data_IF_649929341805
#
_entry.id   IF_649929341805
#
_cell.length_a   1.000
_cell.length_b   1.000
_cell.length_c   1.000
_cell.angle_alpha   90.00
_cell.angle_beta   90.00
_cell.angle_gamma   90.00
#
_symmetry.space_group_name_H-M   'P 1'
#
loop_
_entity.id
_entity.type
_entity.pdbx_description
1 polymer ?
#
# COMPACT_ATOMS: atom_id res chain seq x y z
N UNK A 1 26.27 41.51 10.53
CA UNK A 1 25.28 40.68 9.15
C UNK A 1 26.33 40.34 8.36
N UNK A 2 26.37 39.54 7.92
CA UNK A 2 27.57 38.88 7.55
C UNK A 2 26.59 37.24 6.99
N UNK A 3 25.17 37.22 5.84
CA UNK A 3 25.13 36.12 5.72
C UNK A 3 25.23 34.83 5.06
N UNK A 4 26.26 34.06 5.29
CA UNK A 4 26.18 32.26 5.22
C UNK A 4 25.59 32.33 3.94
N UNK A 5 26.03 32.68 2.68
CA UNK A 5 25.41 32.06 1.52
C UNK A 5 25.76 30.72 1.58
N UNK A 6 24.62 30.09 1.48
CA UNK A 6 24.77 27.76 1.00
C UNK A 6 24.67 28.07 -0.10
N UNK A 7 26.36 27.48 -0.78
CA UNK A 7 26.76 27.15 -2.28
C UNK A 7 26.12 25.90 -2.67
N UNK A 8 24.86 25.34 -2.29
CA UNK A 8 24.12 24.35 -2.81
C UNK A 8 22.83 24.73 -2.76
N UNK A 9 22.02 24.67 -4.09
CA UNK A 9 20.74 24.27 -3.94
C UNK A 9 20.38 23.53 -3.04
N UNK A 10 19.48 23.62 -2.23
CA UNK A 10 18.55 22.53 -1.68
C UNK A 10 17.75 21.85 -3.13
N UNK A 11 17.90 20.15 -3.01
CA UNK A 11 17.34 19.29 -3.65
C UNK A 11 15.59 19.95 -3.96
N UNK A 12 15.51 20.26 -5.75
CA UNK A 12 14.29 20.95 -5.81
C UNK A 12 13.26 19.68 -4.68
N UNK A 13 12.68 19.75 -3.77
CA UNK A 13 12.20 18.40 -3.07
C UNK A 13 10.70 19.27 -3.67
N UNK A 14 10.11 19.17 -5.25
CA UNK A 14 9.15 19.15 -6.00
C UNK A 14 9.15 17.79 -6.53
N UNK A 15 8.08 17.38 -6.12
CA UNK A 15 7.05 16.15 -5.75
C UNK A 15 8.09 14.72 -5.08
N UNK A 16 8.26 15.03 -4.08
CA UNK A 16 8.69 13.95 -3.30
C UNK A 16 8.20 12.92 -3.33
N UNK A 17 6.78 13.31 -2.30
CA UNK A 17 5.89 12.29 -2.40
C UNK A 17 5.12 11.80 -3.18
N UNK A 18 5.45 12.47 -4.82
CA UNK A 18 4.68 11.41 -5.60
C UNK A 18 5.51 10.48 -6.58
N UNK A 19 7.16 11.06 -6.07
CA UNK A 19 8.22 9.87 -6.71
C UNK A 19 8.39 8.54 -5.38
N UNK A 20 7.75 8.79 -4.12
CA UNK A 20 7.98 8.23 -3.01
C UNK A 20 6.60 7.00 -3.06
N UNK A 21 5.50 7.67 -3.59
CA UNK A 21 4.07 7.12 -3.95
C UNK A 21 4.19 5.66 -4.98
N UNK A 22 4.83 6.37 -6.39
CA UNK A 22 5.23 5.42 -7.39
C UNK A 22 6.42 4.26 -7.17
N UNK A 23 7.53 4.91 -6.49
CA UNK A 23 8.26 3.98 -5.46
C UNK A 23 7.65 2.74 -4.64
N UNK A 24 6.82 3.25 -4.30
CA UNK A 24 5.93 2.29 -3.08
C UNK A 24 5.14 0.99 -4.21
N UNK A 25 4.66 2.05 -5.15
CA UNK A 25 4.00 0.86 -5.92
C UNK A 25 4.49 0.21 -7.24
N UNK A 26 6.07 0.16 -7.11
CA UNK A 26 6.90 -0.62 -8.29
C UNK A 26 7.24 -1.57 -6.83
N UNK A 27 6.94 -1.44 -5.74
CA UNK A 27 8.18 -2.13 -4.96
C UNK A 27 6.91 -2.93 -4.51
N UNK A 28 5.61 -3.26 -4.62
CA UNK A 28 4.94 -3.74 -4.40
C UNK A 28 4.17 -4.40 -5.49
N UNK A 29 4.25 -4.17 -7.15
CA UNK A 29 4.18 -4.55 -8.21
C UNK A 29 5.09 -6.41 -7.95
N UNK A 30 6.54 -5.97 -7.64
CA UNK A 30 6.98 -6.72 -7.70
C UNK A 30 6.36 -7.92 -6.38
N UNK A 31 6.16 -7.43 -5.26
CA UNK A 31 5.57 -7.88 -4.31
C UNK A 31 4.39 -8.99 -4.98
N UNK A 32 3.55 -8.40 -5.26
CA UNK A 32 2.51 -8.89 -5.53
C UNK A 32 2.22 -10.55 -6.46
N UNK A 33 3.43 -10.97 -7.07
CA UNK A 33 3.68 -11.70 -8.24
C UNK A 33 4.05 -13.25 -6.75
N UNK A 34 4.60 -12.23 -5.84
CA UNK A 34 5.13 -13.40 -4.60
C UNK A 34 4.13 -13.48 -3.69
N UNK A 35 3.17 -12.60 -3.59
CA UNK A 35 1.85 -13.05 -2.70
C UNK A 35 1.63 -13.97 -3.18
N UNK A 36 1.01 -14.06 -4.66
CA UNK A 36 0.27 -15.13 -5.69
C UNK A 36 0.74 -16.28 -4.64
N UNK A 37 2.20 -16.78 -4.65
CA UNK A 37 2.46 -18.01 -4.36
C UNK A 37 2.29 -18.29 -2.99
N UNK A 38 2.91 -17.18 -1.89
CA UNK A 38 2.36 -17.12 -0.50
C UNK A 38 1.34 -17.87 0.09
N UNK A 39 0.21 -16.86 -0.95
CA UNK A 39 -1.27 -16.83 -0.69
C UNK A 39 -1.94 -18.15 -0.68
N UNK A 40 -1.10 -19.07 -1.57
CA UNK A 40 -1.59 -20.68 -1.57
C UNK A 40 -1.53 -21.32 -0.44
N UNK A 41 -0.52 -21.56 0.07
CA UNK A 41 -0.22 -22.46 1.26
C UNK A 41 -0.31 -21.52 2.90
N UNK A 42 -0.22 -20.15 2.82
CA UNK A 42 -0.34 -18.97 3.90
C UNK A 42 -1.69 -18.84 4.07
N UNK A 43 -2.68 -18.85 5.10
CA UNK A 43 -4.12 -17.93 5.20
C UNK A 43 -3.65 -16.72 5.39
N UNK A 44 -4.39 -15.64 4.88
CA UNK A 44 -4.54 -14.20 4.80
C UNK A 44 -3.95 -13.53 5.84
N UNK A 45 -4.89 -13.72 7.38
CA UNK A 45 -4.24 -13.19 8.51
C UNK A 45 -2.66 -13.49 8.66
N UNK A 46 -2.68 -15.29 9.02
CA UNK A 46 -1.18 -15.53 8.98
C UNK A 46 -0.15 -14.63 8.31
N UNK A 47 -0.74 -14.75 6.82
CA UNK A 47 0.84 -14.02 6.11
C UNK A 47 0.85 -12.63 6.35
N UNK A 48 -0.59 -11.62 6.50
CA UNK A 48 -0.61 -10.33 6.95
C UNK A 48 0.30 -9.86 8.28
N UNK A 49 -0.13 -11.11 9.23
CA UNK A 49 1.13 -11.43 10.65
C UNK A 49 2.62 -11.17 10.47
N UNK A 50 2.76 -12.57 9.73
CA UNK A 50 4.20 -13.20 9.01
C UNK A 50 4.90 -11.46 8.77
N UNK A 51 4.44 -10.98 7.82
CA UNK A 51 4.74 -9.71 6.90
C UNK A 51 4.89 -8.64 7.67
N UNK A 52 4.30 -8.54 8.64
CA UNK A 52 4.41 -7.47 9.60
C UNK A 52 5.37 -7.43 10.88
N UNK A 53 5.47 -8.63 11.41
CA UNK A 53 6.55 -8.86 11.97
C UNK A 53 7.80 -8.73 11.61
N UNK A 54 8.18 -9.07 10.55
CA UNK A 54 9.11 -9.64 9.49
C UNK A 54 9.59 -7.43 9.33
N UNK A 55 9.00 -7.21 8.63
CA UNK A 55 8.91 -5.64 8.61
C UNK A 55 8.94 -4.41 9.78
N UNK A 56 8.76 -4.92 10.98
CA UNK A 56 8.74 -3.92 12.22
C UNK A 56 10.62 -4.43 12.60
N UNK A 57 10.38 -5.82 12.68
CA UNK A 57 12.30 -5.96 12.98
C UNK A 57 12.96 -5.41 11.57
N UNK A 58 12.43 -5.12 10.70
CA UNK A 58 13.71 -4.09 9.28
C UNK A 58 13.98 -2.91 9.90
N UNK A 59 12.27 -2.46 10.11
CA UNK A 59 12.18 -0.77 10.53
C UNK A 59 13.09 -0.64 12.11
N UNK A 60 12.76 -1.38 12.76
CA UNK A 60 13.51 -1.19 14.40
C UNK A 60 15.07 -1.31 14.14
N UNK A 61 15.81 -2.05 13.58
CA UNK A 61 16.96 -1.87 12.69
C UNK A 61 17.58 -0.66 12.13
N UNK A 62 16.70 -0.34 11.22
CA UNK A 62 16.68 0.47 10.76
C UNK A 62 16.52 2.28 11.68
N UNK A 63 15.70 2.62 12.08
CA UNK A 63 16.28 3.04 13.44
C UNK A 63 16.81 3.30 14.44
N UNK A 64 17.44 2.35 14.31
CA UNK A 64 18.84 2.13 15.56
C UNK A 64 18.32 1.72 16.58
N UNK A 65 19.27 1.46 17.52
CA UNK A 65 18.46 1.06 19.41
C UNK A 65 19.13 2.92 19.78
N UNK A 66 18.72 3.78 18.92
CA UNK A 66 18.97 5.09 19.47
C UNK A 66 17.67 5.72 20.19
N UNK A 67 17.82 5.96 21.36
CA UNK A 67 16.70 6.42 22.57
C UNK A 67 16.24 7.43 21.58
N UNK A 68 14.80 7.71 21.21
CA UNK A 68 14.28 8.69 20.31
C UNK A 68 14.25 10.12 21.00
N UNK A 69 14.65 10.54 20.98
CA UNK A 69 15.39 12.14 21.28
C UNK A 69 13.97 12.92 22.52
N UNK A 70 12.94 12.40 21.78
CA UNK A 70 11.73 12.83 22.08
C UNK A 70 10.65 11.38 21.40
N UNK A 71 9.69 10.96 22.56
CA UNK A 71 8.54 10.20 21.95
C UNK A 71 7.91 11.21 21.22
N UNK A 72 6.85 10.90 20.06
CA UNK A 72 5.66 11.61 19.67
C UNK A 72 4.36 11.64 20.98
N UNK A 73 4.27 12.60 20.57
CA UNK A 73 2.68 12.67 21.33
C UNK A 73 1.81 11.78 21.78
N UNK A 74 1.25 11.56 22.51
CA UNK A 74 0.13 10.42 22.57
C UNK A 74 -0.85 10.15 21.22
N UNK A 75 -1.41 11.43 20.94
CA UNK A 75 -2.36 11.41 20.16
C UNK A 75 -2.33 11.05 18.76
N UNK A 76 -0.78 11.75 18.85
CA UNK A 76 -0.19 11.30 17.45
C UNK A 76 0.25 9.89 17.03
N UNK A 77 0.88 8.86 18.36
CA UNK A 77 0.97 7.33 18.30
C UNK A 77 -0.51 7.06 17.81
N UNK A 78 -1.53 7.33 18.96
CA UNK A 78 -3.13 6.72 18.94
C UNK A 78 -3.39 7.51 17.26
N UNK A 79 -3.49 8.15 16.73
CA UNK A 79 -3.73 8.17 14.95
C UNK A 79 -3.27 7.39 14.44
N UNK A 80 -1.82 7.20 14.55
CA UNK A 80 -1.01 6.37 13.27
C UNK A 80 -1.60 5.06 14.04
N UNK A 81 -1.42 4.68 14.97
CA UNK A 81 -2.14 3.11 15.41
C UNK A 81 -3.10 2.62 15.16
N UNK A 82 -4.40 3.52 14.89
CA UNK A 82 -5.54 3.36 14.18
C UNK A 82 -5.47 3.45 12.89
N UNK A 83 -4.49 4.05 12.38
CA UNK A 83 -4.31 4.38 10.91
C UNK A 83 -3.61 3.12 10.47
N UNK A 84 -2.61 2.57 11.10
CA UNK A 84 -1.97 0.70 11.25
C UNK A 84 -3.01 -0.15 11.29
N UNK A 85 -4.35 0.09 12.70
CA UNK A 85 -5.02 -1.05 12.78
C UNK A 85 -6.18 -1.22 11.34
N UNK A 86 -6.55 0.08 11.20
CA UNK A 86 -7.72 0.18 9.96
C UNK A 86 -7.03 -0.26 8.34
N UNK A 87 -5.58 0.19 7.81
CA UNK A 87 -5.24 -0.34 6.64
C UNK A 87 -4.05 -0.91 6.72
N UNK A 88 -3.45 -1.95 7.67
CA UNK A 88 -2.39 -2.57 7.76
C UNK A 88 -3.39 -3.92 8.22
N UNK A 89 -3.83 -4.01 9.84
CA UNK A 89 -4.23 -5.18 9.85
C UNK A 89 -5.62 -5.59 9.41
N UNK A 90 -7.06 -4.49 9.35
CA UNK A 90 -7.92 -4.55 8.50
C UNK A 90 -7.83 -4.81 7.00
N UNK A 91 -7.11 -3.75 6.74
CA UNK A 91 -7.09 -3.60 4.80
C UNK A 91 -6.23 -4.74 4.35
N UNK A 92 -4.98 -5.01 4.49
CA UNK A 92 -4.32 -6.05 4.09
C UNK A 92 -5.06 -7.19 4.62
N UNK A 93 -5.47 -7.69 5.05
CA UNK A 93 -6.04 -9.15 5.61
C UNK A 93 -7.78 -9.01 4.55
N UNK A 94 -8.34 -8.05 4.48
CA UNK A 94 -9.49 -8.05 3.46
C UNK A 94 -8.97 -7.89 2.20
N UNK A 95 -7.62 -7.20 1.89
CA UNK A 95 -6.66 -7.23 0.65
C UNK A 95 -6.70 -8.74 0.35
N UNK A 96 -5.95 -9.60 1.33
CA UNK A 96 -5.71 -10.93 0.63
C UNK A 96 -7.04 -11.55 0.85
N UNK A 97 -7.64 -11.92 1.45
CA UNK A 97 -9.24 -12.48 1.75
C UNK A 97 -9.79 -12.22 0.26
N UNK A 98 -9.96 -10.93 -0.12
CA UNK A 98 -10.55 -10.67 -1.81
C UNK A 98 -10.04 -11.24 -2.75
N UNK A 99 -8.37 -11.30 -2.71
CA UNK A 99 -7.17 -11.56 -3.81
C UNK A 99 -7.87 -13.05 -3.46
N UNK A 100 -7.55 -13.86 -2.50
CA UNK A 100 -8.11 -15.45 -2.19
C UNK A 100 -9.68 -15.54 -3.09
N UNK A 101 -10.79 -14.72 -3.08
CA UNK A 101 -12.13 -15.04 -2.98
C UNK A 101 -12.34 -14.70 -4.61
N UNK A 102 -11.91 -13.55 -4.98
CA UNK A 102 -11.85 -12.86 -6.70
C UNK A 102 -11.27 -12.80 -7.30
N UNK A 103 -10.13 -13.19 -7.21
CA UNK A 103 -8.62 -12.81 -7.71
C UNK A 103 -8.51 -11.84 -7.99
N UNK A 104 -6.71 -11.38 -8.95
CA UNK A 104 -6.36 -10.04 -8.85
C UNK A 104 -6.98 -9.34 -9.58
N UNK A 105 -7.80 -9.55 -10.66
CA UNK A 105 -8.55 -8.74 -12.12
C UNK A 105 -9.20 -7.89 -11.03
N UNK A 106 -10.38 -8.74 -10.46
CA UNK A 106 -11.65 -8.15 -9.78
C UNK A 106 -10.99 -7.46 -8.69
N UNK A 107 -10.58 -7.86 -7.40
CA UNK A 107 -10.10 -7.00 -6.78
C UNK A 107 -9.34 -5.87 -7.04
N UNK A 108 -8.69 -5.61 -8.10
CA UNK A 108 -8.05 -4.57 -8.62
C UNK A 108 -9.09 -3.18 -9.33
N UNK A 109 -10.06 -4.03 -9.63
CA UNK A 109 -11.52 -3.16 -9.73
C UNK A 109 -12.20 -2.55 -8.47
N UNK A 110 -12.16 -2.79 -7.44
CA UNK A 110 -12.54 -2.83 -6.06
C UNK A 110 -11.48 -1.89 -5.23
N UNK A 111 -10.00 -1.93 -5.58
CA UNK A 111 -9.20 -1.18 -5.02
C UNK A 111 -9.21 0.31 -5.76
N UNK A 112 -9.49 0.27 -6.52
CA UNK A 112 -9.84 1.66 -7.37
C UNK A 112 -10.62 2.51 -7.34
N UNK A 113 -11.23 2.10 -6.16
CA UNK A 113 -12.41 3.27 -5.36
C UNK A 113 -11.03 3.76 -4.25
N UNK A 114 -10.36 2.98 -3.82
CA UNK A 114 -9.61 4.13 -2.45
C UNK A 114 -9.22 5.25 -3.04
N UNK A 115 -8.81 5.46 -3.71
CA UNK A 115 -8.01 7.01 -4.59
C UNK A 115 -9.09 7.94 -4.23
N UNK A 116 -10.19 7.98 -5.21
CA UNK A 116 -11.16 9.14 -4.82
C UNK A 116 -11.76 8.98 -3.64
N UNK A 117 -12.32 8.19 -2.61
CA UNK A 117 -12.65 8.13 -1.04
C UNK A 117 -11.96 8.95 -0.75
N UNK A 118 -10.59 8.79 -0.75
CA UNK A 118 -9.36 9.27 -0.13
C UNK A 118 -9.14 10.69 -0.61
N UNK A 119 -9.41 10.99 -1.44
CA UNK A 119 -9.61 12.24 -2.03
C UNK A 119 -10.49 13.55 -1.43
N UNK A 120 -11.83 12.80 -1.94
CA UNK A 120 -13.49 13.13 -0.92
C UNK A 120 -13.16 13.18 0.29
N UNK A 121 -12.30 12.63 0.95
CA UNK A 121 -12.77 12.38 2.58
C UNK A 121 -11.19 13.43 3.26
N UNK A 122 -10.20 13.47 2.42
CA UNK A 122 -9.30 14.68 2.72
C UNK A 122 -9.36 16.00 2.22
N UNK A 123 -10.25 16.34 1.42
CA UNK A 123 -10.94 16.90 1.06
C UNK A 123 -12.18 17.86 2.31
N UNK A 124 -12.99 16.46 2.89
CA UNK A 124 -13.87 17.39 3.57
C UNK A 124 -13.16 17.32 4.92
N UNK A 125 -12.48 16.79 5.46
CA UNK A 125 -12.01 16.76 6.75
C UNK A 125 -10.36 16.99 6.87
N UNK A 126 -9.74 17.39 6.16
CA UNK A 126 -8.37 17.80 6.78
C UNK A 126 -7.98 18.71 5.70
N UNK A 127 -9.87 19.55 4.64
CA UNK A 127 -9.41 20.54 4.01
C UNK A 127 -8.38 20.59 2.78
N UNK A 128 -7.95 19.55 2.28
CA UNK A 128 -7.20 19.66 0.83
C UNK A 128 -8.07 19.93 -0.47
N UNK A 129 -7.33 20.95 -0.92
CA UNK A 129 -7.88 20.99 -2.42
C UNK A 129 -7.42 21.05 -3.55
N UNK A 130 -7.85 19.81 -4.16
CA UNK A 130 -7.19 19.36 -5.33
C UNK A 130 -8.06 20.61 -6.69
N UNK A 131 -7.26 20.65 -7.38
CA UNK A 131 -7.78 21.34 -8.39
C UNK A 131 -8.34 20.48 -9.27
N UNK A 132 -8.93 20.88 -10.43
CA UNK A 132 -9.58 20.02 -11.52
C UNK A 132 -9.27 19.09 -12.44
N UNK A 133 -7.61 19.68 -12.61
CA UNK A 133 -6.54 18.66 -12.94
C UNK A 133 -6.46 17.53 -12.51
N UNK A 134 -6.31 17.58 -11.36
CA UNK A 134 -5.67 16.55 -10.20
C UNK A 134 -6.92 15.46 -10.26
N UNK A 135 -8.42 16.20 -10.02
CA UNK A 135 -9.56 15.23 -10.15
C UNK A 135 -9.15 14.71 -11.55
N UNK A 136 -9.42 15.07 -12.56
CA UNK A 136 -9.67 14.35 -13.70
C UNK A 136 -8.31 13.14 -14.09
N UNK A 137 -7.02 13.83 -13.39
CA UNK A 137 -5.82 12.95 -13.46
C UNK A 137 -6.46 11.36 -12.18
N UNK A 138 -7.11 11.73 -11.46
CA UNK A 138 -7.17 10.91 -10.44
C UNK A 138 -8.24 9.55 -11.09
N UNK A 139 -9.55 10.12 -11.84
CA UNK A 139 -10.50 9.52 -12.38
C UNK A 139 -9.37 8.79 -14.08
N UNK A 140 -8.36 9.39 -14.42
CA UNK A 140 -7.91 9.31 -15.59
C UNK A 140 -7.28 7.72 -15.57
N UNK A 141 -6.47 8.14 -14.50
CA UNK A 141 -5.65 6.63 -13.98
C UNK A 141 -6.39 5.30 -13.42
N UNK A 142 -7.54 5.92 -12.82
CA UNK A 142 -8.36 5.16 -12.62
C UNK A 142 -9.14 4.47 -13.72
N UNK A 143 -9.50 4.56 -14.28
CA UNK A 143 -10.31 4.54 -15.54
C UNK A 143 -9.03 3.44 -16.68
N UNK A 144 -7.94 4.40 -16.54
CA UNK A 144 -6.89 2.96 -17.67
C UNK A 144 -6.36 2.06 -16.61
N UNK A 145 -6.39 2.07 -15.18
CA UNK A 145 -5.94 0.64 -14.37
C UNK A 145 -7.19 -0.15 -14.64
N UNK A 146 -8.24 0.39 -14.77
CA UNK A 146 -9.51 -0.81 -14.98
C UNK A 146 -9.50 -0.99 -16.43
N UNK A 147 -9.56 -0.44 -17.19
CA UNK A 147 -9.20 -0.90 -18.62
C UNK A 147 -7.78 -2.09 -18.45
N UNK A 148 -6.69 -1.33 -18.20
CA UNK A 148 -5.86 -2.17 -18.40
C UNK A 148 -6.17 -3.62 -18.31
N UNK A 149 -6.61 -3.69 -17.21
CA UNK A 149 -6.72 -5.14 -16.29
C UNK A 149 -8.21 -5.71 -16.36
N UNK A 150 -8.88 -5.40 -17.54
CA UNK A 150 -10.29 -5.99 -18.14
C UNK A 150 -9.97 -7.38 -18.65
N UNK A 151 -8.71 -7.08 -19.35
CA UNK A 151 -7.94 -8.66 -20.20
C UNK A 151 -7.43 -10.15 -19.59
N UNK A 152 -7.83 -11.27 -19.86
CA UNK A 152 -7.23 -12.58 -19.27
C UNK A 152 -5.89 -12.62 -19.86
N UNK A 153 -4.98 -11.77 -18.96
CA UNK A 153 -3.32 -12.50 -19.37
C UNK A 153 -3.26 -13.61 -18.77
N UNK A 154 -3.15 -14.55 -19.82
CA UNK A 154 -3.90 -16.07 -19.69
C UNK A 154 -2.72 -17.13 -19.12
N UNK A 155 -3.35 -16.89 -17.59
CA UNK A 155 -2.97 -18.05 -16.48
C UNK A 155 -3.79 -18.65 -15.56
N UNK A 156 -5.42 -18.37 -15.55
CA UNK A 156 -6.44 -19.01 -14.18
C UNK A 156 -7.83 -18.95 -15.22
N UNK A 157 -7.97 -20.47 -15.51
CA UNK A 157 -9.45 -20.68 -15.45
C UNK A 157 -9.70 -20.78 -13.96
N UNK A 158 -9.62 -20.66 -13.04
CA UNK A 158 -9.89 -21.45 -11.22
C UNK A 158 -10.18 -20.41 -10.38
N UNK A 159 -10.17 -19.20 -10.88
CA UNK A 159 -10.46 -17.48 -10.12
C UNK A 159 -11.64 -16.88 -10.75
N UNK A 160 -12.77 -17.19 -10.20
CA UNK A 160 -13.63 -17.37 -11.69
C UNK A 160 -14.61 -16.26 -11.33
N UNK A 161 -15.40 -15.72 -10.42
CA UNK A 161 -17.07 -15.80 -10.44
C UNK A 161 -16.55 -14.21 -9.06
N UNK A 162 -17.64 -13.21 -9.55
CA UNK A 162 -17.96 -12.14 -8.52
C UNK A 162 -18.69 -13.21 -7.14
N UNK A 163 -17.93 -13.34 -6.27
CA UNK A 163 -18.72 -13.62 -5.02
C UNK A 163 -19.26 -12.62 -4.01
N UNK A 164 -20.35 -12.82 -3.39
CA UNK A 164 -20.94 -12.01 -2.07
C UNK A 164 -19.85 -11.26 -1.07
N UNK A 165 -18.75 -12.04 -0.66
CA UNK A 165 -18.08 -12.46 0.45
C UNK A 165 -16.66 -11.79 -0.11
N UNK A 166 -16.35 -11.82 -1.15
CA UNK A 166 -14.82 -11.16 -2.01
C UNK A 166 -15.50 -9.99 -2.27
N UNK A 167 -16.54 -9.37 -2.96
CA UNK A 167 -17.29 -7.93 -2.86
C UNK A 167 -17.26 -7.24 -1.57
N UNK A 168 -17.67 -7.92 -0.53
CA UNK A 168 -17.64 -7.00 0.81
C UNK A 168 -16.31 -6.69 1.19
N UNK A 169 -15.11 -8.10 1.46
CA UNK A 169 -14.10 -7.72 1.51
C UNK A 169 -12.83 -7.22 0.59
N UNK A 170 -13.20 -6.58 -0.81
CA UNK A 170 -12.81 -5.50 -1.47
C UNK A 170 -13.51 -4.04 -1.34
N UNK A 171 -14.36 -3.80 -1.02
CA UNK A 171 -15.35 -2.61 -0.43
C UNK A 171 -15.11 -2.30 0.72
N UNK A 172 -14.75 -3.34 1.40
CA UNK A 172 -14.33 -2.95 3.37
C UNK A 172 -12.85 -2.31 2.77
N UNK A 173 -12.23 -3.47 2.15
CA UNK A 173 -10.52 -2.86 1.85
C UNK A 173 -10.34 -1.31 1.68
N UNK A 174 -11.17 -1.29 0.21
CA UNK A 174 -11.47 0.67 0.08
C UNK A 174 -11.53 1.40 0.80
N UNK A 175 -12.92 1.59 1.25
CA UNK A 175 -13.13 1.63 2.62
C UNK A 175 -12.00 2.40 3.74
N UNK A 176 -11.25 1.22 4.51
CA UNK A 176 -10.17 1.32 5.23
C UNK A 176 -9.29 1.81 4.78
N UNK A 177 -8.44 1.40 3.63
CA UNK A 177 -7.47 1.74 3.38
C UNK A 177 -7.48 3.67 2.99
N UNK A 178 -8.10 4.46 2.94
CA UNK A 178 -8.90 5.51 2.64
C UNK A 178 -8.58 5.95 3.56
N UNK A 179 -9.25 5.44 4.61
CA UNK A 179 -9.71 6.13 6.04
C UNK A 179 -8.47 6.13 6.34
N UNK A 180 -8.01 5.30 6.72
CA UNK A 180 -6.03 4.92 7.27
C UNK A 180 -5.32 5.99 6.36
N UNK A 181 -5.14 6.18 5.11
CA UNK A 181 -4.68 7.21 4.47
C UNK A 181 -5.09 8.40 4.84
N UNK A 182 -6.35 8.67 4.98
CA UNK A 182 -6.54 10.40 5.95
C UNK A 182 -5.31 10.42 7.37
N UNK A 183 -5.46 9.23 7.93
CA UNK A 183 -5.51 9.58 9.39
C UNK A 183 -4.14 9.59 9.36
N UNK A 184 -3.19 8.58 8.78
CA UNK A 184 -1.83 9.34 8.40
C UNK A 184 -1.23 10.24 8.28
N UNK A 185 -2.13 10.79 7.06
CA UNK A 185 -1.89 11.93 6.49
C UNK A 185 -2.03 13.71 7.51
N UNK A 186 -3.18 13.05 8.06
CA UNK A 186 -3.71 13.99 8.88
C UNK A 186 -2.46 14.14 10.48
N UNK A 187 -1.88 13.00 10.65
CA UNK A 187 -0.54 12.91 11.80
C UNK A 187 0.42 13.57 10.90
N UNK A 188 1.25 12.96 9.84
CA UNK A 188 2.14 13.32 9.10
C UNK A 188 2.32 14.98 9.50
N UNK A 189 0.89 15.39 8.82
CA UNK A 189 1.10 17.43 8.64
C UNK A 189 1.23 17.95 9.43
N UNK A 190 0.27 17.20 10.79
CA UNK A 190 0.21 18.48 12.07
C UNK A 190 1.59 17.98 13.06
N UNK A 191 2.37 17.01 12.64
CA UNK A 191 3.47 16.88 13.75
C UNK A 191 4.76 16.41 12.75
N UNK A 192 6.09 16.76 13.27
CA UNK A 192 7.48 16.81 12.84
C UNK A 192 7.65 15.21 12.77
N UNK A 193 7.05 14.59 13.29
CA UNK A 193 6.87 12.96 13.17
C UNK A 193 7.74 12.27 11.86
N UNK A 194 9.14 11.30 11.70
CA UNK A 194 9.66 11.25 10.90
C UNK A 194 8.97 9.66 9.37
N UNK A 195 8.74 10.06 8.57
CA UNK A 195 7.95 9.08 8.18
C UNK A 195 8.32 7.54 8.33
N UNK A 196 9.68 6.87 8.82
CA UNK A 196 9.85 5.89 8.84
C UNK A 196 9.41 5.76 10.63
N UNK A 197 9.73 6.40 11.50
CA UNK A 197 9.15 6.22 12.92
C UNK A 197 7.50 6.13 12.56
N UNK A 198 7.01 6.71 11.61
CA UNK A 198 5.25 6.72 11.36
C UNK A 198 4.79 5.25 11.19
N UNK A 199 5.55 4.60 10.27
CA UNK A 199 5.66 3.36 9.73
C UNK A 199 5.43 2.24 10.52
N UNK A 200 6.80 2.18 11.80
CA UNK A 200 7.25 1.56 12.79
C UNK A 200 5.52 1.43 13.50
N UNK A 201 5.08 2.79 13.98
CA UNK A 201 4.14 2.90 14.79
C UNK A 201 3.08 1.91 14.16
N UNK A 202 2.88 2.30 12.63
CA UNK A 202 1.42 1.29 12.21
C UNK A 202 1.78 0.03 12.59
N UNK A 203 2.73 -0.80 11.67
CA UNK A 203 2.84 -1.55 11.82
C UNK A 203 3.43 -2.96 12.72
N UNK A 204 3.74 -1.67 13.75
CA UNK A 204 3.40 -2.26 15.25
C UNK A 204 1.89 -2.49 15.86
N UNK A 205 1.99 -1.66 15.70
CA UNK A 205 0.06 -1.67 16.30
C UNK A 205 -0.77 -2.52 15.45
N UNK A 206 -0.64 -2.70 13.95
CA UNK A 206 -1.42 -3.77 13.26
C UNK A 206 -1.27 -5.05 13.88
N UNK A 207 0.32 -5.33 14.16
CA UNK A 207 0.94 -6.58 14.48
C UNK A 207 0.48 -6.83 15.97
N UNK A 208 0.23 -6.25 16.58
CA UNK A 208 -0.33 -6.72 18.13
C UNK A 208 -1.83 -6.26 18.04
N UNK A 209 -2.91 -5.91 17.23
CA UNK A 209 -3.97 -6.49 16.99
C UNK A 209 -4.07 -7.59 16.52
N UNK A 210 -3.37 -8.05 15.73
CA UNK A 210 -3.23 -9.52 14.49
C UNK A 210 -2.70 -10.68 15.64
N UNK A 211 -1.49 -10.21 16.49
CA UNK A 211 -1.20 -11.11 17.43
C UNK A 211 -2.57 -11.45 18.47
N UNK A 212 -2.85 -10.68 18.75
CA UNK A 212 -3.91 -10.64 20.25
C UNK A 212 -5.10 -11.47 19.85
N UNK A 213 -5.56 -11.12 18.13
CA UNK A 213 -6.91 -11.68 17.19
C UNK A 213 -6.26 -12.83 16.96
N UNK A 214 -5.56 -13.88 16.63
CA UNK A 214 -5.05 -14.93 16.79
C UNK A 214 -4.84 -15.85 17.77
N UNK A 215 -4.74 -15.25 18.94
CA UNK A 215 -4.42 -15.32 20.62
C UNK A 215 -6.13 -15.71 20.99
N UNK A 216 -7.06 -14.90 20.70
CA UNK A 216 -7.89 -14.94 20.84
C UNK A 216 -8.78 -16.13 20.15
N UNK A 217 -8.69 -15.97 18.98
CA UNK A 217 -8.98 -17.37 18.37
C UNK A 217 -8.28 -18.78 18.52
N UNK A 218 -7.47 -18.81 19.25
CA UNK A 218 -6.34 -20.00 19.49
C UNK A 218 -5.50 -20.61 18.05
N UNK A 219 -5.51 -19.86 17.34
CA UNK A 219 -5.32 -19.87 15.67
C UNK A 219 -3.55 -19.57 15.47
N UNK A 220 -3.11 -18.90 16.30
CA UNK A 220 -1.44 -18.49 16.12
C UNK A 220 -0.95 -19.66 16.10
N UNK A 221 -1.05 -20.86 16.52
CA UNK A 221 -0.28 -21.96 16.12
C UNK A 221 -0.64 -22.87 14.65
N UNK A 222 -1.82 -22.84 14.61
CA UNK A 222 -1.88 -22.78 12.84
C UNK A 222 -1.55 -22.30 11.81
N UNK A 223 -1.33 -20.59 12.62
CA UNK A 223 -0.61 -20.17 11.14
C UNK A 223 0.89 -19.72 11.11
N UNK A 224 1.50 -20.68 12.33
CA UNK A 224 2.81 -21.23 12.04
C UNK A 224 3.35 -22.67 11.48
N UNK A 225 2.22 -23.25 11.47
CA UNK A 225 2.84 -24.66 10.48
C UNK A 225 2.77 -24.80 9.51
N UNK A 226 2.10 -23.60 8.43
CA UNK A 226 3.03 -23.55 6.89
C UNK A 226 4.54 -23.48 6.93
N UNK A 227 4.94 -22.59 7.97
CA UNK A 227 6.99 -22.53 7.80
C UNK A 227 7.35 -23.77 8.27
N UNK A 228 6.64 -24.21 9.35
CA UNK A 228 7.29 -25.35 10.14
C UNK A 228 7.38 -26.93 8.73
N UNK A 229 6.36 -26.90 7.90
CA UNK A 229 6.26 -27.55 6.89
C UNK A 229 7.19 -27.22 5.34
N UNK A 230 7.44 -25.86 5.00
CA UNK A 230 8.31 -25.26 4.01
C UNK A 230 8.85 -24.04 4.62
N UNK A 231 10.05 -24.07 4.86
CA UNK A 231 11.11 -23.33 4.85
C UNK A 231 11.35 -22.04 4.36
N UNK A 232 11.00 -22.38 3.06
CA UNK A 232 11.24 -21.58 1.58
C UNK A 232 10.55 -20.37 1.82
N UNK A 233 8.87 -20.78 2.46
CA UNK A 233 8.39 -19.62 2.76
C UNK A 233 8.96 -18.86 3.45
N UNK A 234 9.85 -19.06 4.51
CA UNK A 234 10.33 -18.02 5.36
C UNK A 234 11.18 -17.01 4.74
N UNK A 235 11.67 -17.63 3.53
CA UNK A 235 12.31 -16.61 2.58
C UNK A 235 11.69 -15.62 2.16
N UNK A 236 10.71 -16.28 1.45
CA UNK A 236 9.56 -15.67 0.64
C UNK A 236 8.93 -14.21 1.47
N UNK A 237 8.77 -14.71 2.63
CA UNK A 237 7.96 -13.87 4.02
C UNK A 237 8.98 -12.59 3.77
N UNK A 238 10.03 -13.08 4.43
CA UNK A 238 11.42 -11.62 4.36
C UNK A 238 11.49 -10.59 2.86
N UNK A 239 11.84 -11.64 2.10
CA UNK A 239 12.07 -10.79 0.88
C UNK A 239 10.46 -9.71 0.84
N UNK A 240 9.50 -10.18 0.76
CA UNK A 240 8.29 -9.74 0.50
C UNK A 240 7.82 -8.51 1.59
N UNK A 241 8.31 -8.90 2.59
CA UNK A 241 8.41 -8.15 3.80
C UNK A 241 9.41 -7.04 3.73
N UNK A 242 10.36 -7.27 3.76
CA UNK A 242 11.32 -6.23 3.05
C UNK A 242 11.08 -5.07 1.99
N UNK A 243 10.79 -5.34 0.75
CA UNK A 243 10.19 -4.83 -0.05
C UNK A 243 8.92 -4.46 0.13
N UNK A 244 7.90 -4.83 0.45
CA UNK A 244 6.61 -4.84 0.69
C UNK A 244 6.42 -3.75 1.99
N UNK A 245 6.43 -4.37 2.77
CA UNK A 245 5.99 -4.05 4.29
C UNK A 245 6.58 -3.13 5.08
N UNK A 246 8.15 -3.19 5.09
CA UNK A 246 9.51 -2.24 5.14
C UNK A 246 9.36 -0.98 4.17
N UNK A 247 10.15 -1.21 2.61
CA UNK A 247 10.65 0.07 2.05
C UNK A 247 8.91 0.24 1.87
N UNK A 248 7.83 -0.05 1.14
CA UNK A 248 6.86 0.12 0.51
C UNK A 248 6.20 1.52 1.73
N UNK A 249 5.89 0.18 2.83
CA UNK A 249 5.04 0.93 3.57
C UNK A 249 6.03 2.35 3.97
N UNK A 250 7.32 2.24 4.59
CA UNK A 250 8.01 3.72 4.68
C UNK A 250 8.03 4.48 3.23
N UNK A 251 7.70 4.35 2.04
CA UNK A 251 7.81 5.22 1.07
C UNK A 251 6.53 5.66 0.99
N UNK A 252 5.47 4.82 1.26
CA UNK A 252 4.17 5.43 1.83
C UNK A 252 4.16 6.35 2.68
N UNK A 253 4.42 6.32 3.97
CA UNK A 253 4.76 7.22 4.50
C UNK A 253 5.29 8.69 4.43
N UNK A 254 6.33 8.51 3.85
CA UNK A 254 6.65 9.62 2.41
C UNK A 254 5.54 10.18 1.89
N UNK A 255 4.81 9.32 1.24
CA UNK A 255 4.31 9.79 0.37
C UNK A 255 3.04 10.77 0.95
N UNK A 256 2.22 10.09 2.28
CA UNK A 256 1.41 10.77 3.04
C UNK A 256 1.88 12.18 3.52
N UNK A 257 3.28 12.21 3.81
CA UNK A 257 3.76 13.47 4.45
C UNK A 257 3.58 14.13 3.29
N UNK A 258 4.26 14.65 2.17
CA UNK A 258 4.36 15.37 0.94
C UNK A 258 3.60 15.40 -0.16
N UNK A 259 2.64 14.58 -0.25
CA UNK A 259 1.66 14.26 -1.19
C UNK A 259 0.40 14.78 -0.90
N UNK A 260 -0.98 15.22 -1.40
CA UNK A 260 -2.46 14.79 -1.20
C UNK A 260 -2.67 13.56 -0.93
N UNK A 261 -3.54 13.61 -0.06
CA UNK A 261 -4.11 12.07 -0.32
C UNK A 261 -4.17 11.50 -1.49
N UNK A 262 -5.39 12.24 -2.13
CA UNK A 262 -5.69 11.95 -3.36
C UNK A 262 -4.92 11.73 -4.74
N UNK A 263 -3.73 12.37 -4.32
CA UNK A 263 -3.04 12.44 -5.26
C UNK A 263 -1.84 10.62 -5.00
N UNK A 264 -0.91 10.75 -3.49
CA UNK A 264 -0.52 9.97 -3.20
C UNK A 264 -1.28 8.82 -3.73
N UNK A 265 -2.82 8.55 -2.88
CA UNK A 265 -3.29 7.24 -3.10
C UNK A 265 -3.56 6.67 -4.65
N UNK A 266 -3.80 7.42 -5.52
CA UNK A 266 -3.84 7.09 -7.06
C UNK A 266 -2.65 6.59 -7.23
N UNK A 267 -1.32 7.31 -7.38
CA UNK A 267 -0.14 6.83 -7.71
C UNK A 267 0.50 5.20 -6.79
N UNK A 268 -0.01 5.40 -5.33
CA UNK A 268 0.35 4.20 -4.92
C UNK A 268 -0.51 2.68 -5.62
N UNK A 269 -1.66 3.10 -6.09
CA UNK A 269 -2.70 2.28 -6.57
C UNK A 269 -2.23 1.85 -8.10
N UNK A 270 -1.10 2.53 -8.93
CA UNK A 270 -0.50 2.03 -10.00
C UNK A 270 0.13 1.04 -10.00
N UNK A 271 0.32 -0.06 -8.75
CA UNK A 271 1.07 -1.13 -9.47
C UNK A 271 0.96 -1.94 -10.28
N UNK A 272 -0.30 -2.33 -10.62
CA UNK A 272 -0.68 -3.14 -11.67
C UNK A 272 -0.13 -2.83 -12.52
N UNK A 273 -0.02 -1.34 -13.44
CA UNK A 273 0.44 -0.85 -14.63
C UNK A 273 2.10 -1.37 -14.77
N UNK A 274 2.92 -1.25 -13.52
CA UNK A 274 3.91 -1.66 -13.15
C UNK A 274 4.52 -3.00 -12.98
N UNK A 275 3.42 -3.74 -12.75
CA UNK A 275 4.20 -5.53 -12.91
C UNK A 275 4.13 -5.48 -14.49
N UNK A 276 3.03 -5.07 -15.28
CA UNK A 276 3.05 -5.60 -17.02
C UNK A 276 4.31 -6.00 -17.66
N UNK A 277 5.69 -4.99 -17.17
CA UNK A 277 6.64 -5.13 -17.87
C UNK A 277 7.71 -6.44 -17.38
N UNK A 278 7.21 -6.80 -15.89
CA UNK A 278 7.82 -7.96 -15.49
C UNK A 278 7.00 -8.83 -16.26
N UNK A 279 5.84 -9.13 -16.58
CA UNK A 279 4.75 -10.20 -17.09
C UNK A 279 5.35 -10.05 -18.27
N UNK A 280 4.97 -9.20 -19.10
CA UNK A 280 6.12 -9.21 -20.28
C UNK A 280 7.37 -10.18 -20.77
N UNK A 281 8.61 -9.90 -19.41
CA UNK A 281 9.43 -10.28 -19.26
C UNK A 281 9.06 -11.76 -19.06
N UNK A 282 8.65 -12.71 -18.59
CA UNK A 282 7.79 -13.84 -18.09
C UNK A 282 7.20 -14.51 -19.94
N UNK A 283 7.33 -14.13 -20.54
CA UNK A 283 6.92 -14.30 -22.14
C UNK A 283 5.29 -14.33 -22.16
N UNK A 284 4.57 -13.39 -21.29
CA UNK A 284 3.48 -12.75 -21.24
C UNK A 284 2.95 -11.81 -22.69
N UNK A 285 1.85 -12.42 -23.59
CA UNK A 285 1.52 -11.32 -24.76
C UNK A 285 0.45 -10.30 -23.90
N UNK A 286 1.04 -8.55 -23.76
CA UNK A 286 -0.03 -7.86 -23.80
C UNK A 286 -1.13 -7.88 -24.89
N UNK A 287 -2.18 -7.76 -24.56
CA UNK A 287 -3.23 -7.17 -25.84
C UNK A 287 -3.29 -5.75 -26.12
N UNK A 288 -4.00 -5.29 -27.28
CA UNK A 288 -4.03 -3.84 -27.92
C UNK A 288 -5.03 -3.44 -26.57
N UNK A 289 -6.09 -3.93 -25.95
CA UNK A 289 -6.76 -3.28 -25.01
C UNK A 289 -5.92 -2.92 -23.35
N UNK A 290 -4.83 -4.05 -23.02
CA UNK A 290 -3.87 -3.85 -21.93
C UNK A 290 -3.78 -2.43 -21.98
N UNK A 291 -2.54 -2.53 -23.33
CA UNK A 291 -1.71 -1.17 -23.97
C UNK A 291 -2.63 0.02 -23.78
N UNK A 292 -3.93 0.32 -24.62
CA UNK A 292 -4.41 1.37 -24.26
C UNK A 292 -4.91 1.56 -22.91
N UNK A 293 -5.12 0.87 -22.05
CA UNK A 293 -5.40 1.03 -20.45
C UNK A 293 -4.43 1.87 -19.76
N UNK A 294 -2.96 1.22 -19.71
CA UNK A 294 -2.04 1.31 -19.85
C UNK A 294 -1.44 3.14 -20.54
N UNK A 295 -1.75 3.57 -21.20
CA UNK A 295 -1.05 4.73 -21.87
C UNK A 295 -2.06 6.14 -21.59
N UNK A 296 -3.59 5.94 -21.41
CA UNK A 296 -4.45 6.55 -20.44
C UNK A 296 -4.51 6.84 -18.84
N UNK A 297 -3.57 5.73 -18.19
CA UNK A 297 -3.04 5.45 -17.02
C UNK A 297 -2.33 6.51 -16.77
N UNK A 298 -1.10 6.98 -17.56
CA UNK A 298 0.07 6.98 -17.42
C UNK A 298 -0.31 8.76 -18.09
N UNK A 299 -0.68 9.29 -18.85
CA UNK A 299 -1.76 10.11 -18.96
C UNK A 299 -1.64 11.01 -17.91
N UNK A 300 -2.87 10.13 -16.86
CA UNK A 300 -3.30 10.99 -15.69
C UNK A 300 -2.51 10.34 -14.81
N UNK A 301 -1.15 9.50 -14.76
CA UNK A 301 -0.33 10.12 -13.94
C UNK A 301 0.53 11.37 -14.28
N UNK A 302 0.90 11.57 -15.51
CA UNK A 302 1.56 12.97 -15.98
C UNK A 302 1.04 14.14 -15.00
N UNK A 303 -0.70 14.48 -15.36
CA UNK A 303 -1.06 15.09 -15.22
C UNK A 303 -1.39 15.28 -13.55
N UNK A 304 -0.64 14.41 -12.85
CA UNK A 304 -0.84 14.63 -11.34
C UNK A 304 0.47 15.05 -10.72
N UNK A 305 1.39 15.30 -11.63
CA UNK A 305 2.57 16.10 -11.58
C UNK A 305 2.86 17.54 -12.49
N UNK A 306 1.81 17.89 -12.71
CA UNK A 306 1.52 19.22 -13.49
C UNK A 306 1.51 20.27 -12.69
#
# INVERSE_FOLDING_TARGET
>A
MGGVVTLFPSPDISHLGEWAALGAAGLWAVVSVLYRYLGRTIPPVGLNLAKNLAAVLLLSLTLGVRPAEAWPAAWAVAGLSLSGILGIALGDTAYFSALQSLGPRRLLLLETLSPPLGALLASALLGEVLDPVAWAAIGLTGIGITWATRERVGVDKTWGQWTAAGLAWGLFGAVVNALAALLSRWVLTATPIPPLLAAWVRLGAASLVLVFWGWLQGKLAAWIVPFQRDKRLILGVVVTAGLGSYLGIWLQQVAFKYAPVGIAQTLLATSPLLVLPLVIGLGERLSWAALMGVIVSLIGIALLFA
#
